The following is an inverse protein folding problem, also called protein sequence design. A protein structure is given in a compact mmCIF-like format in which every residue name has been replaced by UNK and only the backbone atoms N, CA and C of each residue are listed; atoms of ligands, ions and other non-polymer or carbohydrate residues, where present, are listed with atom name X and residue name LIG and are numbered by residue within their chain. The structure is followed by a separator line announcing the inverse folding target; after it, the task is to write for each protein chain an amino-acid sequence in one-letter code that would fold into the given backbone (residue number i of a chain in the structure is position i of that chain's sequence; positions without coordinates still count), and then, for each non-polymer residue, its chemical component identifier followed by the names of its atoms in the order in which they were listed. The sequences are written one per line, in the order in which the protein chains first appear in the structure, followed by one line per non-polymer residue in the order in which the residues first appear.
data_IF_453518205074
#
_entry.id   IF_453518205074
#
_cell.length_a   1.000
_cell.length_b   1.000
_cell.length_c   1.000
_cell.angle_alpha   90.00
_cell.angle_beta   90.00
_cell.angle_gamma   90.00
#
_symmetry.space_group_name_H-M   'P 1'
#
loop_
_entity.id
_entity.type
_entity.pdbx_description
1 polymer ?
#
# COMPACT_ATOMS: atom_id res chain seq x y z
N UNK A 1 -27.33 21.19 -13.37
CA UNK A 1 -25.71 21.00 -13.79
C UNK A 1 -25.12 19.49 -13.97
N UNK A 2 -24.53 19.85 -15.58
CA UNK A 2 -24.82 18.85 -16.91
C UNK A 2 -23.10 18.41 -16.45
N UNK A 3 -23.41 17.17 -16.38
CA UNK A 3 -21.86 16.14 -16.31
C UNK A 3 -21.03 16.68 -17.90
N UNK A 4 -19.78 17.01 -17.60
CA UNK A 4 -18.99 17.20 -17.63
C UNK A 4 -18.17 16.35 -18.71
N UNK A 5 -17.72 15.47 -19.92
CA UNK A 5 -17.09 15.05 -20.85
C UNK A 5 -16.35 14.19 -20.21
N UNK A 6 -16.79 12.79 -20.69
CA UNK A 6 -16.14 11.92 -20.67
C UNK A 6 -15.55 12.11 -21.75
N UNK A 7 -13.81 12.00 -21.86
CA UNK A 7 -12.79 12.15 -23.04
C UNK A 7 -12.75 10.64 -23.14
N UNK A 8 -13.16 9.96 -24.73
CA UNK A 8 -13.23 8.53 -25.27
C UNK A 8 -12.20 9.32 -25.61
N UNK A 9 -11.10 8.42 -25.45
CA UNK A 9 -9.98 8.21 -25.82
C UNK A 9 -10.16 6.67 -26.86
N UNK A 10 -9.63 7.56 -28.42
CA UNK A 10 -10.15 6.54 -29.06
C UNK A 10 -8.87 5.73 -29.12
N UNK A 11 -9.26 4.39 -28.06
CA UNK A 11 -8.29 3.54 -28.25
C UNK A 11 -8.38 2.64 -29.74
N UNK A 12 -7.41 2.23 -30.32
CA UNK A 12 -7.08 1.53 -31.44
C UNK A 12 -7.59 0.28 -30.47
N UNK A 13 -8.45 -0.75 -30.86
CA UNK A 13 -8.81 -2.01 -30.49
C UNK A 13 -7.84 -2.87 -30.29
N UNK A 14 -8.10 -3.50 -29.23
CA UNK A 14 -7.06 -4.99 -29.04
C UNK A 14 -7.77 -6.00 -29.82
N UNK A 15 -7.02 -6.32 -30.90
CA UNK A 15 -7.72 -7.35 -31.71
C UNK A 15 -7.49 -8.53 -30.83
N UNK A 16 -8.75 -9.23 -31.04
CA UNK A 16 -9.68 -10.13 -30.66
C UNK A 16 -8.17 -11.18 -30.71
N UNK A 17 -7.51 -11.59 -30.91
CA UNK A 17 -6.05 -12.58 -31.17
C UNK A 17 -5.52 -11.79 -29.53
N UNK A 18 -5.09 -10.39 -29.51
CA UNK A 18 -4.47 -9.76 -28.21
C UNK A 18 -5.14 -10.05 -27.10
N UNK A 19 -6.29 -9.93 -27.01
CA UNK A 19 -6.93 -10.07 -25.72
C UNK A 19 -7.83 -11.65 -25.31
N UNK A 20 -7.39 -12.59 -26.40
CA UNK A 20 -7.41 -14.16 -26.65
C UNK A 20 -6.16 -14.79 -25.97
N UNK A 21 -4.97 -14.17 -26.20
CA UNK A 21 -3.62 -14.23 -25.76
C UNK A 21 -3.23 -13.69 -24.42
N UNK A 22 -3.94 -12.78 -23.78
CA UNK A 22 -4.07 -12.26 -22.69
C UNK A 22 -4.91 -13.69 -21.86
N UNK A 23 -6.23 -13.50 -21.79
CA UNK A 23 -6.77 -14.49 -21.23
C UNK A 23 -5.81 -15.84 -21.23
N UNK A 24 -5.61 -16.46 -22.13
CA UNK A 24 -4.99 -18.08 -22.10
C UNK A 24 -3.97 -17.64 -21.08
N UNK A 25 -2.77 -16.52 -20.96
CA UNK A 25 -2.31 -16.23 -20.17
C UNK A 25 -2.60 -16.48 -18.93
N UNK A 26 -3.62 -15.53 -18.51
CA UNK A 26 -4.17 -15.36 -17.21
C UNK A 26 -4.77 -16.88 -16.91
N UNK A 27 -5.11 -17.77 -17.47
CA UNK A 27 -5.78 -18.77 -16.97
C UNK A 27 -4.85 -20.22 -16.35
N UNK A 28 -3.42 -19.86 -16.86
CA UNK A 28 -2.61 -20.88 -17.05
C UNK A 28 -1.87 -20.90 -15.44
N UNK A 29 -2.00 -20.24 -14.40
CA UNK A 29 -2.07 -19.65 -13.60
C UNK A 29 -2.02 -20.54 -12.14
N UNK A 30 -1.69 -22.36 -11.85
CA UNK A 30 -1.59 -22.56 -10.84
C UNK A 30 -0.08 -22.32 -10.13
N UNK A 31 0.28 -21.04 -9.55
CA UNK A 31 1.65 -20.86 -9.07
C UNK A 31 1.46 -20.23 -7.77
N UNK A 32 0.66 -20.68 -6.91
CA UNK A 32 0.35 -20.52 -5.70
C UNK A 32 1.51 -21.10 -4.53
N UNK A 33 2.12 -22.47 -4.53
CA UNK A 33 2.76 -22.95 -3.72
C UNK A 33 3.90 -22.46 -3.62
N UNK A 34 5.02 -22.19 -4.62
CA UNK A 34 6.06 -21.47 -4.20
C UNK A 34 6.25 -19.69 -3.59
N UNK A 35 5.21 -18.87 -3.93
CA UNK A 35 5.10 -17.57 -3.72
C UNK A 35 4.56 -17.73 -2.21
N UNK A 36 4.04 -18.95 -1.93
CA UNK A 36 3.31 -19.07 0.31
C UNK A 36 4.48 -19.81 0.68
N UNK A 37 5.70 -20.64 -0.21
CA UNK A 37 6.97 -20.78 0.27
C UNK A 37 7.82 -19.95 0.55
N UNK A 38 7.81 -18.71 0.02
CA UNK A 38 8.74 -17.46 0.07
C UNK A 38 8.14 -16.35 1.18
N UNK A 39 6.74 -16.54 0.82
CA UNK A 39 6.39 -15.97 2.40
C UNK A 39 6.98 -16.33 3.39
N UNK A 40 6.59 -17.54 3.35
CA UNK A 40 6.82 -18.02 4.97
C UNK A 40 8.64 -18.20 5.05
N UNK A 41 9.20 -18.41 4.68
CA UNK A 41 10.56 -18.30 4.42
C UNK A 41 11.54 -16.52 5.26
N UNK A 42 10.55 -15.73 5.19
CA UNK A 42 10.88 -14.30 5.52
C UNK A 42 12.46 -13.74 4.33
N UNK A 43 12.03 -14.32 2.84
CA UNK A 43 11.79 -13.51 1.79
C UNK A 43 11.46 -12.02 2.01
N UNK A 44 12.19 -10.92 1.68
CA UNK A 44 12.20 -10.02 1.28
C UNK A 44 10.91 -9.39 0.12
N UNK A 45 10.22 -8.49 0.14
CA UNK A 45 9.57 -8.48 -1.35
C UNK A 45 9.97 -8.50 -2.66
N UNK A 46 11.41 -7.96 -2.55
CA UNK A 46 12.18 -7.56 -3.78
C UNK A 46 12.29 -9.72 -4.62
N UNK A 47 13.26 -10.06 -3.41
CA UNK A 47 13.32 -11.00 -3.99
C UNK A 47 12.08 -12.21 -4.13
N UNK A 48 11.12 -12.03 -3.61
CA UNK A 48 9.60 -12.53 -3.88
C UNK A 48 9.35 -12.12 -5.12
N UNK A 49 9.50 -10.89 -5.42
CA UNK A 49 8.89 -10.31 -7.18
C UNK A 49 9.96 -10.82 -7.64
N UNK A 50 11.65 -11.23 -7.63
CA UNK A 50 12.31 -11.82 -8.55
C UNK A 50 11.52 -13.23 -8.98
N UNK A 51 11.66 -13.91 -8.03
CA UNK A 51 11.00 -15.42 -8.34
C UNK A 51 9.74 -15.07 -9.40
N UNK A 52 8.85 -14.00 -8.93
CA UNK A 52 7.57 -14.07 -9.51
C UNK A 52 7.29 -13.86 -11.15
N UNK A 53 8.38 -12.94 -11.39
CA UNK A 53 8.68 -12.04 -12.55
C UNK A 53 9.05 -13.55 -13.33
N UNK A 54 9.99 -14.53 -13.09
CA UNK A 54 10.28 -15.41 -14.12
C UNK A 54 9.48 -16.46 -13.93
N UNK A 55 8.62 -17.15 -12.92
CA UNK A 55 7.66 -17.96 -13.17
C UNK A 55 6.33 -17.67 -13.43
N UNK A 56 6.05 -16.47 -14.01
CA UNK A 56 5.04 -15.80 -14.62
C UNK A 56 4.72 -15.52 -16.05
N UNK A 57 3.90 -15.87 -16.54
CA UNK A 57 3.68 -15.57 -18.23
C UNK A 57 2.95 -14.04 -18.39
N UNK A 58 2.71 -13.19 -17.98
CA UNK A 58 2.41 -11.81 -17.74
C UNK A 58 3.64 -10.88 -16.66
N UNK A 59 3.93 -10.97 -15.49
CA UNK A 59 4.67 -10.18 -14.88
C UNK A 59 6.13 -10.35 -15.47
N UNK A 60 6.75 -8.88 -15.08
CA UNK A 60 8.34 -8.77 -15.24
C UNK A 60 8.07 -8.11 -17.00
N UNK A 61 7.66 -7.20 -17.07
CA UNK A 61 6.94 -7.08 -18.72
C UNK A 61 6.54 -8.36 -19.94
N UNK A 62 5.89 -9.07 -19.26
CA UNK A 62 5.85 -10.39 -20.55
C UNK A 62 4.05 -9.64 -20.65
N UNK A 63 3.66 -9.17 -19.73
CA UNK A 63 2.75 -8.64 -20.71
C UNK A 63 2.45 -7.55 -22.00
N UNK A 64 3.26 -6.59 -21.52
CA UNK A 64 3.97 -5.63 -22.78
C UNK A 64 4.43 -6.18 -23.77
N UNK A 65 5.62 -7.14 -23.80
CA UNK A 65 5.50 -8.62 -24.81
C UNK A 65 4.28 -8.65 -25.64
N UNK A 66 3.69 -9.36 -25.03
CA UNK A 66 2.62 -10.22 -25.18
C UNK A 66 1.18 -9.22 -26.33
N UNK A 67 1.59 -7.69 -26.40
CA UNK A 67 0.77 -6.69 -26.78
C UNK A 67 1.77 -6.42 -28.01
N UNK A 68 3.05 -6.87 -28.07
CA UNK A 68 3.52 -6.04 -29.41
C UNK A 68 2.85 -7.26 -30.91
N UNK A 69 2.88 -5.84 -31.78
CA UNK A 69 3.49 -4.49 -31.72
C UNK A 69 2.96 -3.33 -31.68
N UNK A 70 1.79 -3.83 -30.96
CA UNK A 70 1.00 -2.43 -30.62
C UNK A 70 2.14 -1.87 -29.69
N UNK A 71 1.18 -0.29 -29.60
CA UNK A 71 1.87 0.35 -28.29
C UNK A 71 0.53 -0.02 -27.45
N UNK A 72 1.11 0.64 -26.26
CA UNK A 72 0.95 0.34 -24.80
C UNK A 72 0.72 1.88 -23.71
N UNK A 73 -0.21 1.87 -23.20
CA UNK A 73 -0.20 2.84 -22.66
C UNK A 73 -0.89 2.58 -21.16
N UNK A 74 0.26 2.30 -20.23
CA UNK A 74 -0.19 2.04 -18.86
C UNK A 74 -0.77 2.74 -17.61
N UNK A 75 -1.62 3.06 -17.49
CA UNK A 75 -2.21 4.01 -16.18
C UNK A 75 -2.23 2.77 -15.11
N UNK A 76 -1.54 3.70 -14.07
CA UNK A 76 -1.20 2.95 -12.35
C UNK A 76 -1.58 3.78 -11.50
N UNK A 77 -2.44 2.56 -10.37
CA UNK A 77 -2.90 2.96 -9.08
C UNK A 77 -1.72 2.37 -8.10
N UNK A 78 -0.78 3.49 -7.15
CA UNK A 78 0.63 2.70 -6.63
C UNK A 78 0.01 2.57 -5.51
N UNK A 79 -0.22 1.67 -4.77
CA UNK A 79 -0.13 1.34 -3.30
C UNK A 79 1.49 0.84 -2.64
N UNK A 80 2.01 0.82 -3.35
CA UNK A 80 3.52 0.62 -3.12
C UNK A 80 4.71 1.97 -2.61
N UNK A 81 5.36 1.75 -1.74
CA UNK A 81 6.08 2.89 -1.14
C UNK A 81 7.27 3.51 -2.22
N UNK A 82 7.41 4.58 -2.57
CA UNK A 82 8.53 5.20 -3.79
C UNK A 82 8.00 4.71 -5.09
N UNK A 83 6.40 4.38 -5.33
CA UNK A 83 6.13 4.30 -7.12
C UNK A 83 6.76 3.28 -7.59
N UNK A 84 7.94 2.15 -7.21
CA UNK A 84 8.16 1.92 -8.01
C UNK A 84 7.67 0.42 -8.59
N UNK A 85 7.62 0.85 -10.34
CA UNK A 85 6.61 0.77 -10.77
C UNK A 85 7.21 -0.96 -11.43
N UNK A 86 8.68 -1.57 -11.26
CA UNK A 86 8.63 -2.96 -11.06
C UNK A 86 8.70 -4.26 -9.66
N UNK A 87 8.28 -3.16 -8.66
CA UNK A 87 7.41 -4.07 -7.84
C UNK A 87 5.75 -4.02 -8.24
N UNK A 88 5.38 -2.89 -8.13
CA UNK A 88 3.22 -2.96 -8.74
C UNK A 88 3.07 -4.06 -9.61
N UNK A 89 2.21 -4.66 -8.76
CA UNK A 89 1.89 -5.83 -9.35
C UNK A 89 3.30 -6.53 -10.01
N UNK A 90 4.36 -7.16 -9.56
CA UNK A 90 5.41 -6.91 -9.83
C UNK A 90 5.60 -6.69 -11.55
N UNK A 91 5.71 -5.84 -11.59
CA UNK A 91 5.80 -5.17 -13.09
C UNK A 91 5.16 -5.54 -14.03
N UNK A 92 4.48 -5.75 -14.54
CA UNK A 92 3.30 -6.46 -16.17
C UNK A 92 4.01 -5.75 -17.32
N UNK A 93 4.27 -4.33 -17.28
CA UNK A 93 4.25 -3.54 -18.17
C UNK A 93 5.43 -2.51 -18.38
N UNK A 94 6.26 -3.03 -17.37
CA UNK A 94 7.83 -2.73 -17.66
C UNK A 94 8.50 -3.36 -17.38
N UNK A 95 9.93 -3.12 -17.84
CA UNK A 95 11.15 -3.94 -18.25
C UNK A 95 11.56 -4.36 -16.83
N UNK A 96 12.13 -5.65 -16.52
CA UNK A 96 12.82 -6.10 -15.66
C UNK A 96 14.31 -6.45 -15.69
N UNK A 97 15.17 -5.81 -14.85
CA UNK A 97 17.00 -5.64 -14.78
C UNK A 97 16.89 -7.35 -14.03
N UNK A 98 16.11 -8.34 -12.97
CA UNK A 98 16.39 -9.20 -12.70
C UNK A 98 16.35 -10.74 -14.13
N UNK A 99 16.98 -11.52 -13.29
CA UNK A 99 17.18 -12.87 -14.21
C UNK A 99 16.98 -13.87 -13.80
N UNK A 100 16.70 -15.11 -14.55
CA UNK A 100 16.35 -16.35 -14.14
C UNK A 100 17.53 -17.13 -12.99
N UNK A 101 18.46 -16.56 -13.13
CA UNK A 101 19.82 -16.97 -12.34
C UNK A 101 19.58 -15.87 -11.14
N UNK A 102 19.08 -15.20 -10.86
CA UNK A 102 18.76 -14.45 -9.70
C UNK A 102 17.17 -14.92 -9.05
N UNK A 103 16.60 -15.26 -9.60
CA UNK A 103 15.02 -16.21 -8.97
C UNK A 103 16.12 -17.58 -8.64
N UNK A 104 16.63 -18.26 -9.77
CA UNK A 104 17.03 -19.41 -8.95
C UNK A 104 18.16 -18.96 -7.65
N UNK A 105 19.11 -18.53 -7.12
CA UNK A 105 19.55 -17.80 -6.67
C UNK A 105 18.84 -17.59 -5.47
N UNK A 106 17.78 -16.85 -5.41
CA UNK A 106 16.72 -16.97 -3.94
C UNK A 106 16.09 -18.13 -3.72
N UNK A 107 15.39 -18.62 -4.45
CA UNK A 107 15.29 -19.82 -3.79
C UNK A 107 16.10 -20.81 -3.55
N UNK A 108 17.45 -21.07 -4.11
CA UNK A 108 18.42 -22.12 -3.27
C UNK A 108 18.70 -21.31 -1.56
N UNK A 109 19.30 -20.01 -1.85
CA UNK A 109 19.23 -19.20 -0.39
C UNK A 109 18.40 -19.63 0.69
N UNK A 110 16.83 -19.58 0.15
CA UNK A 110 15.78 -20.07 1.50
C UNK A 110 15.50 -21.45 1.44
N UNK A 111 16.33 -22.25 0.61
CA UNK A 111 16.19 -23.53 0.70
C UNK A 111 15.16 -23.86 0.01
N UNK A 112 13.89 -23.39 -1.08
CA UNK A 112 13.25 -23.34 -1.66
C UNK A 112 12.95 -24.57 -2.67
N UNK A 113 14.15 -24.12 -3.77
CA UNK A 113 14.35 -24.72 -5.05
C UNK A 113 14.06 -26.26 -5.15
N UNK A 114 14.42 -26.71 -4.37
CA UNK A 114 14.20 -28.54 -4.56
C UNK A 114 13.01 -29.04 -4.08
N UNK A 115 12.30 -28.05 -2.91
CA UNK A 115 11.11 -28.02 -2.38
C UNK A 115 10.29 -27.24 -3.94
N UNK A 116 10.27 -26.72 -4.60
CA UNK A 116 9.22 -26.26 -5.48
C UNK A 116 8.81 -27.14 -6.37
N UNK A 117 7.63 -27.46 -7.15
CA UNK A 117 7.41 -28.29 -8.15
C UNK A 117 8.17 -28.40 -9.26
N UNK A 118 8.19 -29.88 -9.94
CA UNK A 118 8.89 -30.08 -10.37
C UNK A 118 9.34 -29.46 -12.02
N UNK A 119 7.40 -29.36 -12.86
CA UNK A 119 7.45 -28.24 -13.53
C UNK A 119 8.35 -27.00 -13.59
N UNK A 120 8.35 -26.32 -12.44
CA UNK A 120 8.52 -25.36 -12.25
C UNK A 120 10.40 -24.72 -12.25
N UNK A 121 10.90 -25.94 -11.42
CA UNK A 121 12.78 -26.04 -11.08
C UNK A 121 12.78 -26.20 -12.88
N UNK A 122 12.58 -27.13 -13.07
CA UNK A 122 12.84 -27.63 -15.10
C UNK A 122 11.99 -26.16 -15.79
N UNK A 123 11.21 -25.53 -15.43
CA UNK A 123 11.17 -24.17 -16.50
C UNK A 123 12.25 -23.25 -16.17
N UNK A 124 12.51 -22.93 -14.91
CA UNK A 124 13.44 -22.32 -14.53
C UNK A 124 14.75 -22.36 -14.82
N UNK A 125 15.05 -23.73 -14.71
CA UNK A 125 16.49 -24.19 -15.67
C UNK A 125 16.50 -24.28 -16.89
N UNK A 126 15.38 -23.99 -17.68
CA UNK A 126 14.95 -23.81 -19.18
C UNK A 126 15.86 -22.59 -19.23
N UNK A 127 15.06 -21.49 -18.64
CA UNK A 127 15.09 -20.23 -18.89
C UNK A 127 16.49 -20.03 -18.41
N UNK A 128 17.26 -20.59 -17.48
CA UNK A 128 18.81 -20.29 -17.32
C UNK A 128 19.34 -20.71 -18.34
N UNK A 129 19.19 -21.91 -19.37
CA UNK A 129 19.97 -22.25 -20.11
C UNK A 129 19.61 -21.32 -21.37
N UNK A 130 18.44 -20.85 -21.71
CA UNK A 130 17.82 -19.92 -23.23
C UNK A 130 17.57 -18.97 -22.47
N UNK A 131 18.53 -17.58 -23.55
CA UNK A 131 18.20 -16.64 -22.84
C UNK A 131 16.51 -15.96 -23.65
N UNK A 132 16.25 -16.76 -24.83
CA UNK A 132 14.62 -16.36 -25.33
C UNK A 132 13.86 -16.75 -24.29
N UNK A 133 13.88 -17.36 -23.00
CA UNK A 133 12.85 -17.15 -22.08
C UNK A 133 13.17 -16.02 -21.10
N UNK A 134 14.12 -15.38 -21.48
CA UNK A 134 14.43 -14.05 -20.23
C UNK A 134 13.18 -13.41 -20.08
N UNK A 135 13.29 -12.43 -19.26
CA UNK A 135 11.90 -11.30 -18.97
C UNK A 135 12.58 -9.76 -20.11
N UNK A 136 11.94 -9.56 -20.52
CA UNK A 136 12.29 -8.24 -21.10
C UNK A 136 13.02 -7.07 -20.30
N UNK A 137 14.36 -6.59 -21.12
CA UNK A 137 14.85 -5.94 -20.56
C UNK A 137 14.90 -4.10 -20.89
N UNK A 138 14.21 -4.02 -22.03
CA UNK A 138 14.08 -2.82 -22.58
C UNK A 138 12.80 -2.41 -23.20
N UNK A 139 12.16 -1.87 -23.61
CA UNK A 139 10.67 -1.51 -24.21
C UNK A 139 10.80 -0.04 -24.98
N UNK A 140 10.52 0.07 -26.15
CA UNK A 140 10.37 1.24 -27.01
C UNK A 140 8.76 1.98 -26.83
N UNK A 141 7.74 1.11 -26.91
CA UNK A 141 6.68 1.30 -27.24
C UNK A 141 5.48 1.02 -26.34
N UNK A 142 6.13 1.60 -25.16
CA UNK A 142 5.20 1.72 -23.69
C UNK A 142 5.05 3.07 -23.52
N UNK A 143 3.93 3.16 -22.92
CA UNK A 143 4.62 5.10 -21.64
C UNK A 143 3.89 4.15 -20.51
N UNK A 144 4.08 4.64 -19.08
CA UNK A 144 3.76 3.82 -18.08
C UNK A 144 3.56 5.28 -17.37
N UNK A 145 2.35 5.78 -16.76
CA UNK A 145 2.00 6.77 -15.93
C UNK A 145 1.35 6.02 -14.24
N UNK A 146 1.78 6.63 -13.66
CA UNK A 146 1.23 6.85 -12.40
C UNK A 146 0.70 7.84 -11.87
N UNK A 147 -0.75 7.26 -11.92
CA UNK A 147 -2.06 8.54 -12.17
C UNK A 147 -2.73 8.68 -10.91
N UNK A 148 -2.24 7.76 -9.84
CA UNK A 148 -2.59 7.97 -8.24
C UNK A 148 -1.43 7.16 -7.67
N UNK A 149 -0.82 7.95 -6.40
CA UNK A 149 -0.26 7.19 -5.38
C UNK A 149 -0.11 8.07 -3.90
N UNK A 150 0.53 7.16 -2.86
CA UNK A 150 0.27 8.02 -1.46
C UNK A 150 1.10 9.63 -1.91
N UNK A 151 1.81 9.44 -2.29
CA UNK A 151 2.21 11.21 -3.04
C UNK A 151 1.29 11.86 -3.99
N UNK A 152 1.00 11.63 -4.92
CA UNK A 152 -0.35 12.75 -5.68
C UNK A 152 -1.50 12.64 -4.26
N UNK A 153 -1.50 11.61 -3.71
CA UNK A 153 -2.94 12.06 -3.03
C UNK A 153 -2.59 12.82 -1.63
N UNK A 154 -1.44 13.07 -1.22
CA UNK A 154 -0.89 14.11 -0.33
C UNK A 154 -0.64 15.62 -1.00
N UNK A 155 -0.62 15.44 -2.29
CA UNK A 155 -0.27 16.46 -3.40
C UNK A 155 -1.50 17.34 -3.52
N UNK A 156 -2.79 16.16 -3.50
CA UNK A 156 -3.85 16.85 -3.65
C UNK A 156 -4.99 17.08 -2.75
N UNK A 157 -4.73 16.59 -1.43
CA UNK A 157 -5.13 17.41 0.00
C UNK A 157 -4.12 18.17 0.34
N UNK A 158 -2.48 18.56 0.14
CA UNK A 158 -2.29 19.60 0.29
C UNK A 158 -2.31 21.12 -0.30
N UNK A 159 -3.20 20.56 -1.70
CA UNK A 159 -3.72 21.58 -2.52
C UNK A 159 -5.18 21.91 -2.16
N UNK A 160 -6.05 21.15 -1.79
CA UNK A 160 -7.55 21.34 -1.34
C UNK A 160 -7.34 22.11 0.04
N UNK A 161 -6.53 22.02 1.48
CA UNK A 161 -6.42 22.34 2.19
C UNK A 161 -5.89 23.94 2.13
N UNK A 162 -4.88 24.62 1.28
CA UNK A 162 -4.52 25.79 0.58
C UNK A 162 -5.93 26.42 0.84
N UNK A 163 -6.61 26.26 -0.51
CA UNK A 163 -8.13 26.32 -0.68
C UNK A 163 -9.07 26.78 0.67
N UNK A 164 -8.72 26.39 1.54
CA UNK A 164 -9.38 26.28 2.87
C UNK A 164 -8.87 27.27 3.62
N UNK A 165 -7.34 27.70 3.07
CA UNK A 165 -6.86 28.85 3.84
C UNK A 165 -5.77 28.03 5.65
N UNK A 166 -5.60 26.74 4.85
CA UNK A 166 -4.94 26.68 6.03
C UNK A 166 -3.26 26.56 5.85
N UNK A 167 -2.54 26.83 6.69
CA UNK A 167 -1.06 26.31 6.49
C UNK A 167 -1.33 24.73 6.18
N UNK A 168 -0.22 24.79 5.05
CA UNK A 168 -0.15 23.21 5.06
C UNK A 168 1.34 22.57 5.30
N UNK A 169 1.71 21.83 5.93
CA UNK A 169 3.23 20.95 5.84
C UNK A 169 2.70 19.25 5.89
N UNK A 170 3.36 19.21 4.52
CA UNK A 170 3.70 17.56 3.73
C UNK A 170 4.74 16.82 4.43
N UNK A 171 4.39 16.27 5.03
CA UNK A 171 6.03 15.00 5.32
C UNK A 171 6.46 14.21 4.16
N UNK A 172 7.35 14.16 4.06
CA UNK A 172 8.23 13.59 2.81
C UNK A 172 8.28 12.74 2.94
N UNK A 173 9.40 12.36 4.65
CA UNK A 173 9.11 10.22 5.25
C UNK A 173 7.88 10.19 5.53
N UNK A 174 7.96 9.30 4.72
CA UNK A 174 6.49 7.77 4.97
C UNK A 174 6.96 7.09 6.17
N UNK A 175 5.74 6.50 6.55
CA UNK A 175 5.80 5.66 7.89
C UNK A 175 5.80 3.73 8.04
N UNK A 176 6.61 3.48 7.95
CA UNK A 176 6.58 1.81 7.06
C UNK A 176 7.12 1.45 9.07
N UNK A 177 7.16 1.94 9.71
CA UNK A 177 7.65 1.35 10.97
C UNK A 177 5.99 0.36 11.85
N UNK A 178 6.11 0.50 13.44
CA UNK A 178 5.12 0.18 14.05
C UNK A 178 4.11 1.04 14.32
N UNK A 179 2.84 1.16 13.75
CA UNK A 179 2.17 1.80 13.85
C UNK A 179 2.28 2.64 15.73
N UNK A 180 2.34 1.89 16.41
CA UNK A 180 2.80 2.67 18.04
C UNK A 180 3.37 3.63 17.73
N UNK A 181 5.19 3.50 17.46
CA UNK A 181 6.67 3.80 16.95
C UNK A 181 6.28 5.40 16.29
N UNK A 182 5.44 4.87 14.89
CA UNK A 182 5.33 6.02 13.76
C UNK A 182 4.20 6.92 14.41
N UNK A 183 2.92 6.36 15.72
CA UNK A 183 2.21 7.72 16.02
C UNK A 183 2.99 8.30 17.00
N UNK A 184 3.97 8.06 17.69
CA UNK A 184 4.89 8.91 18.50
C UNK A 184 5.06 9.90 17.68
N UNK A 185 6.42 9.19 16.55
CA UNK A 185 6.80 10.42 15.65
C UNK A 185 6.03 11.08 15.18
N UNK A 186 4.94 10.65 14.42
CA UNK A 186 4.05 12.00 14.08
C UNK A 186 3.24 13.47 14.90
N UNK A 187 3.62 12.61 16.34
CA UNK A 187 3.22 13.62 17.21
C UNK A 187 5.07 14.38 18.24
N UNK A 188 5.78 14.07 17.52
CA UNK A 188 6.82 14.91 17.73
C UNK A 188 7.32 15.49 16.33
N UNK A 189 6.94 15.68 15.44
CA UNK A 189 6.71 16.27 14.22
C UNK A 189 5.83 17.79 14.70
N UNK A 190 4.50 16.80 15.06
CA UNK A 190 3.66 18.32 15.90
C UNK A 190 4.19 19.41 16.79
N UNK A 191 4.96 18.48 17.59
CA UNK A 191 5.45 19.63 19.03
C UNK A 191 6.32 20.37 18.09
N UNK A 192 7.00 20.11 16.93
CA UNK A 192 7.92 21.60 16.39
C UNK A 192 7.10 22.40 15.60
N UNK A 193 5.76 22.55 15.61
CA UNK A 193 4.85 23.42 14.54
C UNK A 193 4.59 24.38 15.74
N UNK A 194 4.97 25.86 15.09
CA UNK A 194 4.51 27.01 15.95
C UNK A 194 3.20 27.36 15.68
N UNK A 195 2.77 27.29 14.04
CA UNK A 195 2.13 28.23 13.94
C UNK A 195 0.27 27.43 13.67
N UNK A 196 -0.66 27.80 14.04
CA UNK A 196 -1.73 27.75 14.39
C UNK A 196 -2.53 27.48 13.20
N UNK A 197 -3.71 26.97 12.81
CA UNK A 197 -4.28 26.54 11.98
C UNK A 197 -3.81 26.00 10.59
N UNK A 198 -2.85 24.68 10.82
CA UNK A 198 -1.93 23.93 10.28
C UNK A 198 -2.34 22.83 9.80
N UNK A 199 -2.58 22.43 8.70
CA UNK A 199 -2.53 20.97 8.30
C UNK A 199 -1.13 20.40 8.34
N UNK A 200 -1.22 19.05 8.92
CA UNK A 200 -0.02 18.46 8.48
C UNK A 200 -0.12 17.43 8.07
N UNK A 201 -0.07 16.85 6.96
CA UNK A 201 -0.29 15.46 6.21
C UNK A 201 0.72 14.54 6.32
N UNK A 202 0.78 13.54 6.13
CA UNK A 202 2.15 12.34 6.28
C UNK A 202 0.64 10.99 5.68
N UNK A 203 1.47 9.90 5.32
CA UNK A 203 0.85 8.58 5.04
C UNK A 203 2.34 7.47 5.02
N UNK A 204 1.97 6.36 4.06
CA UNK A 204 2.89 4.95 4.66
C UNK A 204 2.00 3.88 4.24
N UNK A 205 2.50 3.12 4.92
CA UNK A 205 2.13 1.76 5.42
C UNK A 205 3.00 1.22 6.79
N UNK A 206 2.23 0.75 8.09
CA UNK A 206 2.41 1.03 9.03
C UNK A 206 2.24 -0.52 9.53
N UNK A 207 3.06 -1.30 10.53
CA UNK A 207 3.22 -2.49 10.73
C UNK A 207 1.88 -2.84 11.83
N UNK A 208 1.12 -3.35 12.09
CA UNK A 208 1.36 -4.10 13.62
C UNK A 208 1.71 -5.31 14.30
N UNK A 209 2.50 -4.85 15.76
CA UNK A 209 2.79 -6.50 16.30
C UNK A 209 1.78 -6.87 17.17
N UNK A 210 1.45 -8.10 16.69
CA UNK A 210 0.02 -9.22 16.84
C UNK A 210 0.68 -9.52 18.15
N UNK A 211 0.42 -9.01 19.48
CA UNK A 211 0.49 -9.77 20.60
C UNK A 211 -0.65 -10.25 21.24
N UNK A 212 -1.51 -9.20 20.99
CA UNK A 212 -3.43 -10.06 21.40
C UNK A 212 -4.13 -11.11 20.87
N UNK A 213 -5.25 -11.16 21.34
CA UNK A 213 -6.38 -11.41 20.31
C UNK A 213 -7.95 -10.75 19.97
N UNK A 214 -7.31 -8.99 20.60
CA UNK A 214 -8.06 -7.78 19.56
C UNK A 214 -8.69 -8.17 18.43
N UNK A 215 -9.73 -7.10 17.96
CA UNK A 215 -9.97 -6.40 17.04
C UNK A 215 -9.14 -5.37 16.48
N UNK A 216 -8.53 -5.42 15.41
CA UNK A 216 -8.08 -3.59 14.90
C UNK A 216 -7.38 -4.04 13.46
N UNK A 217 -7.15 -2.68 13.41
CA UNK A 217 -6.04 -2.59 12.19
C UNK A 217 -5.06 -1.53 12.38
N UNK A 218 -3.82 -1.12 11.64
CA UNK A 218 -2.59 -0.86 11.66
C UNK A 218 -3.54 0.78 12.20
N UNK A 219 -4.42 1.08 11.09
CA UNK A 219 -4.74 2.93 11.43
C UNK A 219 -5.32 3.02 12.42
N UNK A 220 -6.70 2.12 13.05
CA UNK A 220 -6.84 2.23 14.31
C UNK A 220 -5.65 2.18 15.23
N UNK A 221 -4.73 0.86 15.69
CA UNK A 221 -3.87 1.20 16.58
C UNK A 221 -2.69 2.64 16.81
N UNK A 222 -2.53 2.52 15.44
CA UNK A 222 -2.10 4.40 15.27
C UNK A 222 -2.65 5.46 15.92
N UNK A 223 -4.33 5.51 15.76
CA UNK A 223 -4.83 6.82 16.12
C UNK A 223 -4.70 6.31 17.54
N UNK A 224 -4.85 5.14 18.44
CA UNK A 224 -5.31 4.89 19.66
C UNK A 224 -3.50 5.22 20.14
N UNK A 225 -2.44 4.55 19.99
CA UNK A 225 -1.06 5.25 20.36
C UNK A 225 -1.23 6.82 20.18
N UNK A 226 -1.53 7.73 19.33
CA UNK A 226 -1.76 8.67 18.90
C UNK A 226 -2.57 9.44 20.22
N UNK A 227 -3.62 9.04 20.53
CA UNK A 227 -4.53 9.36 21.84
C UNK A 227 -3.80 9.16 23.16
N UNK A 228 -3.13 8.34 23.40
CA UNK A 228 -2.35 7.32 24.71
C UNK A 228 -1.10 8.79 24.28
N UNK A 229 -0.49 8.93 23.85
CA UNK A 229 0.79 9.74 23.90
C UNK A 229 0.07 11.51 23.87
N UNK A 230 -0.86 11.82 23.19
CA UNK A 230 -1.79 13.32 23.93
C UNK A 230 -2.28 13.36 24.98
N UNK A 231 -2.51 12.73 25.84
CA UNK A 231 -3.60 12.43 26.73
C UNK A 231 -1.95 12.55 27.95
N UNK A 232 -0.97 12.14 27.84
CA UNK A 232 -0.05 11.94 28.55
C UNK A 232 0.84 12.95 27.94
N UNK A 233 1.12 14.14 27.30
CA UNK A 233 1.42 15.39 26.91
C UNK A 233 1.12 16.28 27.48
N UNK A 234 1.94 17.74 27.82
CA UNK A 234 1.48 19.04 27.92
C UNK A 234 2.02 19.91 26.86
N UNK A 235 1.06 19.16 25.92
CA UNK A 235 0.85 20.31 24.65
C UNK A 235 -0.38 21.05 24.83
N UNK A 236 -0.53 21.92 24.54
CA UNK A 236 -1.54 22.95 24.42
C UNK A 236 -1.41 23.52 23.16
N UNK A 237 -2.00 23.20 22.58
CA UNK A 237 -2.63 22.91 21.16
C UNK A 237 -3.96 21.88 21.19
N UNK A 238 -4.70 22.18 20.60
CA UNK A 238 -6.49 21.42 19.62
C UNK A 238 -6.18 20.88 18.79
N UNK A 239 -6.21 19.39 18.80
CA UNK A 239 -5.28 18.37 17.65
C UNK A 239 -6.92 17.59 17.64
N UNK A 240 -6.51 17.32 15.98
CA UNK A 240 -7.74 16.37 15.27
C UNK A 240 -7.21 15.61 14.63
N UNK A 241 -6.87 14.22 14.73
CA UNK A 241 -5.70 13.34 13.85
C UNK A 241 -6.74 12.61 13.25
N UNK A 242 -7.21 12.10 11.88
CA UNK A 242 -7.52 11.30 11.13
C UNK A 242 -6.37 10.11 10.43
N UNK A 243 -6.74 8.67 10.88
CA UNK A 243 -5.66 8.18 10.52
C UNK A 243 -6.40 6.72 9.79
N UNK A 244 -6.26 6.88 8.05
CA UNK A 244 -7.65 5.47 7.62
C UNK A 244 -6.47 5.42 6.29
N UNK A 245 -6.66 4.37 6.22
CA UNK A 245 -6.10 3.20 4.95
C UNK A 245 -7.11 3.88 4.01
N UNK A 246 -6.61 4.23 2.42
CA UNK A 246 -7.22 4.73 1.11
C UNK A 246 -8.02 3.87 0.89
N UNK A 247 -8.25 2.69 0.96
CA UNK A 247 -9.06 1.31 0.30
C UNK A 247 -10.83 1.42 1.26
N UNK A 248 -10.52 2.27 2.24
CA UNK A 248 -11.88 2.33 3.33
C UNK A 248 -11.51 1.38 4.46
N UNK A 249 -10.76 0.13 4.19
CA UNK A 249 -10.91 -0.89 4.96
C UNK A 249 -9.44 -0.65 5.81
N UNK A 250 -9.42 -1.23 7.33
CA UNK A 250 -8.59 -1.61 7.92
C UNK A 250 -8.45 -2.55 8.94
N UNK A 251 -7.33 -3.56 8.50
CA UNK A 251 -7.45 -4.85 8.97
C UNK A 251 -8.89 -5.63 8.51
N UNK A 252 -9.38 -6.73 9.63
CA UNK A 252 -10.36 -7.42 9.71
C UNK A 252 -11.57 -6.76 10.30
N UNK A 253 -11.67 -5.27 9.22
CA UNK A 253 -12.56 -4.27 10.43
C UNK A 253 -13.59 -3.67 9.00
N UNK A 254 -14.66 -3.25 9.80
CA UNK A 254 -15.73 -2.41 8.69
C UNK A 254 -15.23 -0.92 8.77
N UNK A 255 -14.20 -0.21 9.75
CA UNK A 255 -13.88 0.69 9.47
C UNK A 255 -12.61 0.89 8.41
N UNK A 256 -12.75 2.32 8.14
CA UNK A 256 -10.94 2.60 7.36
C UNK A 256 -10.42 2.84 8.22
N UNK A 257 -10.14 3.14 9.75
CA UNK A 257 -9.70 3.71 10.40
C UNK A 257 -10.04 4.59 11.85
N UNK A 258 -10.15 5.63 12.09
CA UNK A 258 -10.34 6.38 13.55
C UNK A 258 -9.79 7.69 13.48
N UNK A 259 -10.64 8.62 14.27
CA UNK A 259 -10.59 9.90 14.45
C UNK A 259 -10.04 9.72 16.11
N UNK A 260 -9.04 11.15 16.30
CA UNK A 260 -8.87 11.90 17.51
C UNK A 260 -9.01 13.29 17.92
N UNK A 261 -9.68 13.43 18.67
CA UNK A 261 -10.16 15.16 18.25
C UNK A 261 -10.68 15.25 19.64
N UNK A 262 -11.38 16.32 20.21
CA UNK A 262 -11.91 16.61 21.48
C UNK A 262 -13.17 15.46 21.58
N UNK A 263 -13.96 15.65 20.77
CA UNK A 263 -15.14 14.88 21.29
C UNK A 263 -14.84 13.08 21.71
N UNK A 264 -13.45 12.59 20.85
CA UNK A 264 -13.44 11.28 21.12
C UNK A 264 -12.56 11.51 22.72
N UNK A 265 -11.42 12.50 23.10
CA UNK A 265 -11.11 12.61 24.37
C UNK A 265 -12.32 12.85 25.36
N UNK A 266 -13.01 13.80 25.41
CA UNK A 266 -14.17 13.62 26.02
C UNK A 266 -15.12 12.55 26.64
N UNK A 267 -15.44 11.68 25.26
CA UNK A 267 -16.17 10.29 25.22
C UNK A 267 -15.04 9.40 26.10
N UNK A 268 -13.53 9.06 25.20
CA UNK A 268 -12.67 8.52 26.71
C UNK A 268 -13.00 8.79 28.16
N UNK A 269 -12.91 10.44 28.42
CA UNK A 269 -12.86 10.48 29.92
C UNK A 269 -14.40 9.84 30.61
N UNK A 270 -15.59 10.10 29.92
CA UNK A 270 -16.63 10.00 30.10
C UNK A 270 -17.08 8.24 30.21
N UNK A 271 -16.06 7.31 29.74
CA UNK A 271 -16.00 6.22 30.24
C UNK A 271 -15.25 5.42 30.38
N UNK A 272 -15.21 4.31 31.47
CA UNK A 272 -14.23 3.76 32.24
C UNK A 272 -13.37 2.69 31.68
N UNK A 273 -12.40 2.68 30.02
CA UNK A 273 -12.21 2.33 29.67
C UNK A 273 -10.18 2.70 29.87
N UNK A 274 -9.93 0.90 29.88
CA UNK A 274 -8.52 1.05 30.14
C UNK A 274 -7.71 0.71 28.71
N UNK A 275 -7.12 2.00 28.22
CA UNK A 275 -6.26 2.11 26.98
C UNK A 275 -5.35 1.63 26.81
N UNK A 276 -4.66 1.16 27.59
CA UNK A 276 -3.17 0.21 27.64
C UNK A 276 -3.68 -0.55 27.50
N UNK A 277 -4.53 -1.67 28.32
CA UNK A 277 -5.34 -2.95 28.28
C UNK A 277 -5.80 -3.21 26.34
N UNK A 278 -6.52 -2.38 25.62
CA UNK A 278 -6.98 -2.09 24.54
C UNK A 278 -5.37 -2.04 23.08
N UNK A 279 -4.30 -1.73 23.86
CA UNK A 279 -3.30 -1.12 23.03
C UNK A 279 -2.35 -2.80 23.12
N UNK A 280 -2.43 -3.25 24.44
CA UNK A 280 -1.99 -4.59 25.04
C UNK A 280 -2.34 -6.07 24.12
N UNK A 281 -3.70 -5.50 23.67
CA UNK A 281 -4.42 -6.40 23.55
C UNK A 281 -4.42 -6.88 21.39
N UNK A 282 -4.05 -5.60 21.23
CA UNK A 282 -4.52 -5.11 19.65
C UNK A 282 -6.03 -4.70 19.07
N UNK A 283 -6.75 -4.60 20.22
CA UNK A 283 -8.16 -4.22 19.98
C UNK A 283 -8.87 -2.79 20.04
N UNK A 284 -7.77 -2.01 19.06
CA UNK A 284 -8.45 -0.58 18.90
C UNK A 284 -9.68 -0.55 18.23
N UNK A 285 -9.95 -1.44 17.33
CA UNK A 285 -11.68 -1.44 16.89
C UNK A 285 -12.10 -1.25 17.83
N UNK A 286 -12.77 -2.38 18.80
CA UNK A 286 -13.54 -2.51 20.27
C UNK A 286 -13.70 -0.62 21.11
N UNK A 287 -12.37 -0.42 21.05
CA UNK A 287 -12.27 0.72 21.69
C UNK A 287 -12.75 1.73 21.19
N UNK A 288 -12.14 2.31 19.96
CA UNK A 288 -12.94 3.64 19.26
C UNK A 288 -14.62 3.34 18.87
N UNK A 289 -14.70 2.13 19.06
CA UNK A 289 -16.48 1.88 18.52
C UNK A 289 -17.16 2.31 19.84
N UNK A 290 -16.85 1.84 21.20
CA UNK A 290 -17.09 2.42 22.50
C UNK A 290 -17.58 3.55 22.55
N UNK A 291 -16.65 4.70 22.05
CA UNK A 291 -16.50 6.11 21.95
C UNK A 291 -16.99 6.67 20.34
N UNK A 292 -17.42 5.74 19.53
CA UNK A 292 -18.70 6.25 18.45
C UNK A 292 -17.10 7.25 17.33
N UNK A 293 -15.79 6.85 17.55
CA UNK A 293 -14.69 7.33 16.85
C UNK A 293 -14.24 7.03 15.65
N UNK A 294 -14.86 5.45 15.15
CA UNK A 294 -14.48 4.93 13.45
C UNK A 294 -14.44 5.51 12.76
N UNK A 295 -13.68 5.69 11.66
CA UNK A 295 -14.00 6.07 10.52
C UNK A 295 -14.71 5.07 9.75
N UNK A 296 -16.00 5.07 9.18
CA UNK A 296 -16.24 3.66 8.43
C UNK A 296 -17.27 4.40 6.90
N UNK A 297 -16.51 4.45 6.00
CA UNK A 297 -16.84 5.11 4.89
C UNK A 297 -17.19 3.80 3.60
N UNK A 298 -16.65 2.38 4.00
CA UNK A 298 -16.80 1.54 3.24
C UNK A 298 -16.07 1.63 2.09
N UNK A 299 -15.62 0.43 1.26
CA UNK A 299 -15.02 0.20 0.39
C UNK A 299 -14.74 1.36 -0.81
N UNK A 300 -13.74 1.91 -0.70
CA UNK A 300 -13.29 2.88 -1.81
C UNK A 300 -13.37 2.85 -3.77
N UNK A 301 -12.33 1.36 -3.57
CA UNK A 301 -12.39 1.14 -5.04
C UNK A 301 -11.50 1.04 -5.58
N UNK A 302 -10.31 1.92 -4.62
CA UNK A 302 -8.77 2.48 -4.79
C UNK A 302 -8.13 2.33 -3.37
N UNK A 303 -6.76 1.82 -3.76
CA UNK A 303 -5.84 1.86 -2.82
C UNK A 303 -4.48 2.81 -3.48
N UNK A 304 -3.79 3.37 -2.08
CA UNK A 304 -2.86 4.37 -2.08
C UNK A 304 -2.25 3.90 -1.18
N UNK A 305 -2.26 3.31 0.31
CA UNK A 305 -2.03 2.74 1.14
C UNK A 305 -2.41 3.98 2.31
N UNK A 306 -1.61 4.22 3.31
CA UNK A 306 -2.76 5.11 4.58
C UNK A 306 -2.26 6.12 4.45
N UNK A 307 -3.27 7.18 4.99
CA UNK A 307 -3.29 8.58 5.34
C UNK A 307 -3.06 8.92 6.53
N UNK A 308 -2.41 9.86 7.16
CA UNK A 308 -2.38 10.07 8.54
C UNK A 308 -3.11 11.97 7.88
N UNK A 309 -4.17 12.61 8.52
CA UNK A 309 -4.34 13.69 8.66
C UNK A 309 -4.31 14.47 9.80
N UNK A 310 -3.44 15.28 10.10
CA UNK A 310 -3.87 16.64 11.74
C UNK A 310 -3.86 18.10 11.37
N UNK A 311 -4.78 18.19 12.11
CA UNK A 311 -5.83 19.78 11.92
C UNK A 311 -5.01 20.19 13.24
N UNK A 312 -3.78 21.29 13.18
CA UNK A 312 -3.47 22.01 14.60
C UNK A 312 -4.23 23.52 14.41
N UNK A 313 -4.85 23.48 15.67
CA UNK A 313 -5.23 24.39 16.29
C UNK A 313 -4.43 25.35 17.27
#
# INVERSE_FOLDING_TARGET
VTPTAAATLNLPYLSLQAFGRILFLIISLKVINPTNLLLASGCNINEINTVRKHISKIKGGRLNSAALPSKTLSLIISDVINDDLSSIASGPTVSDTTTFKDAINVLKKYNIFDKSPIPIQNYLKKGLSNSSFETPKVFKNNITEIISSNNVFKDTLASLAKTKNFNVIKLEKTFEGFAIEDAEKLFSEINKINDANTILISGGETLVNLTGSGKGGRNQEFALSFLRKYLNSKIDKELCLYSVGTDGIDGPTDAAGAIVDNETINSYKSNDLDLEAYLQNNDSYTFFDKINSLVKIGATGTNVADIQITIIK
#
